data_IF_507710320184
#
_entry.id   IF_507710320184
#
_cell.length_a   1.000
_cell.length_b   1.000
_cell.length_c   1.000
_cell.angle_alpha   90.00
_cell.angle_beta   90.00
_cell.angle_gamma   90.00
#
_symmetry.space_group_name_H-M   'P 1'
#
loop_
_entity.id
_entity.type
_entity.pdbx_description
1 polymer ?
#
# COMPACT_ATOMS: atom_id res chain seq x y z
N UNK A 1 29.96 6.09 26.94
CA UNK A 1 29.33 6.99 26.04
C UNK A 1 28.95 5.96 25.08
N UNK A 2 29.49 4.90 24.38
CA UNK A 2 29.66 4.59 23.32
C UNK A 2 27.96 3.84 22.87
N UNK A 3 27.84 3.07 24.02
CA UNK A 3 26.08 2.72 23.72
C UNK A 3 25.24 3.10 23.41
N UNK A 4 24.88 4.26 23.98
CA UNK A 4 23.84 5.36 23.46
C UNK A 4 23.65 5.72 22.18
N UNK A 5 24.80 6.33 21.51
CA UNK A 5 24.84 6.71 20.40
C UNK A 5 24.56 5.87 19.36
N UNK A 6 24.85 4.22 19.62
CA UNK A 6 24.34 3.42 18.41
C UNK A 6 22.92 2.90 18.55
N UNK A 7 22.44 3.40 19.80
CA UNK A 7 20.72 3.34 19.84
C UNK A 7 19.47 4.27 19.39
N UNK A 8 20.74 5.28 19.46
CA UNK A 8 19.74 6.59 18.43
C UNK A 8 19.85 6.89 17.45
N UNK A 9 21.30 6.15 16.99
CA UNK A 9 21.28 6.02 15.29
C UNK A 9 20.32 4.64 14.48
N UNK A 10 20.10 3.31 15.24
CA UNK A 10 19.50 2.44 14.76
C UNK A 10 17.97 3.01 14.70
N UNK A 11 17.82 3.69 15.96
CA UNK A 11 16.02 4.48 15.81
C UNK A 11 16.04 5.12 15.33
N UNK A 12 16.86 5.99 14.53
CA UNK A 12 16.36 7.04 13.28
C UNK A 12 16.39 6.70 12.22
N UNK A 13 17.34 5.18 11.66
CA UNK A 13 16.99 4.72 10.52
C UNK A 13 16.16 3.82 10.75
N UNK A 14 15.39 3.02 11.24
CA UNK A 14 14.08 2.47 11.66
C UNK A 14 12.96 3.19 11.21
N UNK A 15 12.91 4.62 12.04
CA UNK A 15 12.11 5.84 11.87
C UNK A 15 11.96 6.09 10.69
N UNK A 16 13.32 6.14 10.14
CA UNK A 16 13.43 6.65 8.36
C UNK A 16 12.60 5.92 7.14
N UNK A 17 12.99 4.36 8.08
CA UNK A 17 12.51 3.75 6.74
C UNK A 17 11.35 3.19 6.71
N UNK A 18 10.40 3.19 8.00
CA UNK A 18 9.11 3.28 8.40
C UNK A 18 8.13 4.29 7.28
N UNK A 19 8.58 5.78 7.65
CA UNK A 19 8.37 6.91 6.78
C UNK A 19 8.51 6.91 5.44
N UNK A 20 9.49 6.25 4.97
CA UNK A 20 9.68 6.07 3.38
C UNK A 20 8.76 5.36 3.33
N UNK A 21 8.52 3.69 4.06
CA UNK A 21 7.90 3.04 3.18
C UNK A 21 6.27 3.62 3.42
N UNK A 22 5.68 4.24 4.86
CA UNK A 22 4.97 5.01 4.55
C UNK A 22 4.62 5.53 3.29
N UNK A 23 4.97 6.71 2.93
CA UNK A 23 5.32 7.82 1.98
C UNK A 23 4.78 6.80 0.74
N UNK A 24 5.83 5.87 0.08
CA UNK A 24 5.95 4.99 -1.03
C UNK A 24 4.44 4.16 -0.89
N UNK A 25 4.21 3.63 0.14
CA UNK A 25 2.86 2.73 0.11
C UNK A 25 1.41 3.54 -0.16
N UNK A 26 1.69 4.38 0.35
CA UNK A 26 0.70 6.31 0.31
C UNK A 26 0.50 6.43 -1.24
N UNK A 27 2.07 7.09 -1.53
CA UNK A 27 2.25 7.02 -3.04
C UNK A 27 0.99 6.26 -4.48
N UNK A 28 1.62 4.43 -3.85
CA UNK A 28 1.16 3.85 -4.54
C UNK A 28 -0.64 3.62 -4.74
N UNK A 29 -0.75 3.47 -3.06
CA UNK A 29 -2.42 3.97 -2.90
C UNK A 29 -3.16 4.84 -4.03
N UNK A 30 -2.55 6.11 -3.84
CA UNK A 30 -3.12 7.00 -4.74
C UNK A 30 -3.11 6.60 -6.42
N UNK A 31 -2.14 6.48 -6.62
CA UNK A 31 -1.90 5.81 -7.79
C UNK A 31 -2.88 4.84 -8.51
N UNK A 32 -3.09 3.79 -7.22
CA UNK A 32 -3.81 3.03 -8.37
C UNK A 32 -6.01 3.42 -8.03
N UNK A 33 -6.02 4.15 -6.99
CA UNK A 33 -7.06 4.95 -7.30
C UNK A 33 -7.46 5.52 -8.14
N UNK A 34 -6.25 6.31 -8.59
CA UNK A 34 -6.36 7.35 -10.18
C UNK A 34 -6.45 6.38 -11.06
N UNK A 35 -5.69 5.25 -11.42
CA UNK A 35 -5.93 4.38 -12.58
C UNK A 35 -7.12 3.76 -12.26
N UNK A 36 -8.07 3.40 -11.10
CA UNK A 36 -9.41 2.89 -10.90
C UNK A 36 -10.38 3.84 -11.15
N UNK A 37 -10.42 4.88 -11.15
CA UNK A 37 -11.24 6.21 -11.57
C UNK A 37 -11.16 6.20 -13.19
N UNK A 38 -9.55 6.46 -13.81
CA UNK A 38 -9.69 6.21 -15.16
C UNK A 38 -10.58 5.72 -15.79
N UNK A 39 -10.24 4.21 -15.20
CA UNK A 39 -10.92 3.00 -15.90
C UNK A 39 -12.16 3.18 -16.14
N UNK A 40 -12.73 4.04 -14.75
CA UNK A 40 -13.87 3.80 -14.89
C UNK A 40 -15.05 4.85 -15.57
N UNK A 41 -14.40 5.75 -15.67
CA UNK A 41 -14.51 7.04 -16.63
C UNK A 41 -14.10 6.54 -18.14
N UNK A 42 -13.54 5.75 -18.32
CA UNK A 42 -13.40 5.14 -19.54
C UNK A 42 -14.39 4.10 -19.49
N UNK A 43 -15.21 3.50 -19.51
CA UNK A 43 -16.38 3.03 -19.33
C UNK A 43 -16.32 1.01 -19.13
N UNK A 44 -14.56 1.25 -18.66
CA UNK A 44 -14.66 -0.08 -17.78
C UNK A 44 -15.41 -0.42 -16.86
N UNK A 45 -16.49 -1.42 -16.97
CA UNK A 45 -17.03 -2.03 -15.94
C UNK A 45 -16.59 -1.99 -14.19
N UNK A 46 -17.27 -1.33 -13.21
CA UNK A 46 -16.60 -1.39 -11.61
C UNK A 46 -16.06 -2.65 -11.51
N UNK A 47 -17.25 -3.96 -11.67
CA UNK A 47 -16.57 -5.29 -11.06
C UNK A 47 -15.99 -5.68 -11.55
N UNK A 48 -15.50 -5.11 -12.89
CA UNK A 48 -13.93 -5.22 -13.99
C UNK A 48 -13.34 -4.79 -12.53
N UNK A 49 -12.89 -3.43 -12.33
CA UNK A 49 -11.89 -2.79 -11.46
C UNK A 49 -11.79 -3.67 -10.51
N UNK A 50 -12.91 -4.00 -9.71
CA UNK A 50 -12.83 -4.39 -8.51
C UNK A 50 -12.01 -6.31 -8.23
N UNK A 51 -12.54 -6.59 -9.76
CA UNK A 51 -11.78 -8.06 -9.95
C UNK A 51 -10.27 -7.81 -10.05
N UNK A 52 -9.80 -6.56 -11.00
CA UNK A 52 -8.10 -6.54 -10.73
C UNK A 52 -8.02 -5.95 -9.87
N UNK A 53 -8.28 -5.48 -8.76
CA UNK A 53 -7.96 -5.13 -7.31
C UNK A 53 -7.81 -6.38 -6.59
N UNK A 54 -8.62 -7.08 -7.05
CA UNK A 54 -8.67 -8.45 -5.70
C UNK A 54 -7.34 -9.78 -6.50
N UNK A 55 -7.13 -9.75 -7.46
CA UNK A 55 -6.03 -10.32 -8.19
C UNK A 55 -4.99 -9.49 -8.02
N UNK A 56 -4.53 -8.54 -7.90
CA UNK A 56 -3.84 -8.07 -7.36
C UNK A 56 -3.52 -8.20 -5.68
N UNK A 57 -4.54 -8.36 -4.50
CA UNK A 57 -4.57 -8.83 -3.22
C UNK A 57 -3.86 -10.09 -2.99
N UNK A 58 -4.43 -11.11 -3.79
CA UNK A 58 -3.98 -12.45 -4.17
C UNK A 58 -2.47 -12.32 -4.36
N UNK A 59 -1.88 -11.54 -5.20
CA UNK A 59 -1.21 -11.58 -5.96
C UNK A 59 0.45 -11.21 -4.69
N UNK A 60 0.09 -10.07 -4.05
CA UNK A 60 0.73 -9.60 -2.75
C UNK A 60 0.86 -10.73 -1.46
N UNK A 61 -0.13 -11.44 -1.71
CA UNK A 61 -0.52 -12.65 -0.12
C UNK A 61 0.64 -13.88 -0.84
N UNK A 62 0.54 -13.90 -2.03
CA UNK A 62 1.43 -15.13 -2.32
C UNK A 62 3.02 -14.58 -2.69
N UNK A 63 3.66 -13.40 -3.00
CA UNK A 63 4.72 -12.77 -3.00
C UNK A 63 5.45 -12.23 -1.70
N UNK A 64 4.62 -11.64 -0.81
CA UNK A 64 5.20 -10.28 -0.12
C UNK A 64 5.19 -11.61 1.44
N UNK A 65 6.64 -11.75 1.71
CA UNK A 65 7.27 -12.98 2.52
C UNK A 65 6.62 -12.38 3.78
N UNK A 66 7.02 -10.74 4.26
CA UNK A 66 7.34 -9.85 5.37
C UNK A 66 5.27 -10.11 6.03
N UNK A 67 5.29 -11.03 7.28
CA UNK A 67 3.81 -10.83 7.67
C UNK A 67 3.37 -9.10 8.00
N UNK A 68 4.11 -8.31 8.38
CA UNK A 68 3.97 -6.82 8.46
C UNK A 68 3.92 -6.29 7.02
N UNK A 69 4.67 -6.31 6.67
CA UNK A 69 4.47 -5.87 5.28
C UNK A 69 3.08 -6.17 4.50
N UNK A 70 2.86 -7.78 4.67
CA UNK A 70 1.78 -7.27 3.97
C UNK A 70 0.42 -7.14 4.68
N UNK A 71 0.40 -6.84 6.21
CA UNK A 71 -1.01 -6.70 6.74
C UNK A 71 -0.75 -5.15 6.57
N UNK A 72 0.29 -4.18 6.44
CA UNK A 72 -0.04 -3.18 5.86
C UNK A 72 -0.45 -3.00 4.63
N UNK A 73 0.37 -3.70 3.05
CA UNK A 73 -0.19 -3.49 1.87
C UNK A 73 -1.90 -4.17 2.11
N UNK A 74 -2.38 -4.57 2.96
CA UNK A 74 -4.01 -5.06 2.67
C UNK A 74 -4.53 -3.80 2.75
N UNK A 75 -3.94 -2.95 4.12
CA UNK A 75 -4.73 -1.88 4.69
C UNK A 75 -5.22 -0.82 3.64
N UNK A 76 -4.16 -0.79 2.49
CA UNK A 76 -4.12 0.07 1.77
C UNK A 76 -4.82 -0.26 0.68
N UNK A 77 -4.76 -1.48 0.66
CA UNK A 77 -5.93 -1.64 -0.68
C UNK A 77 -7.29 -1.70 -0.44
N UNK A 78 -7.41 -1.65 1.16
CA UNK A 78 -8.52 -1.80 1.46
C UNK A 78 -9.31 -0.22 1.56
N UNK A 79 -8.08 0.68 1.65
CA UNK A 79 -8.32 2.14 1.50
C UNK A 79 -8.63 2.85 -0.11
N UNK A 80 -8.40 1.77 -1.52
CA UNK A 80 -8.46 2.03 -2.68
C UNK A 80 -9.51 1.49 -2.68
N UNK A 81 -10.22 0.10 -2.37
CA UNK A 81 -11.34 -0.57 -2.48
C UNK A 81 -12.73 0.46 -1.76
N UNK A 82 -12.18 1.20 -1.42
CA UNK A 82 -13.13 2.13 -0.65
C UNK A 82 -13.23 3.71 -1.10
N UNK A 83 -12.31 3.84 -1.52
CA UNK A 83 -12.26 5.37 -2.55
C UNK A 83 -12.95 4.57 -3.72
N UNK A 84 -13.19 3.74 -4.15
CA UNK A 84 -13.69 3.27 -5.87
C UNK A 84 -15.18 2.59 -5.63
N UNK A 85 -15.49 2.40 -4.43
CA UNK A 85 -16.60 1.81 -4.04
C UNK A 85 -17.93 2.76 -3.47
N UNK A 86 -17.17 4.19 -2.77
CA UNK A 86 -18.17 4.95 -2.53
C UNK A 86 -18.54 5.90 -3.75
N UNK A 87 -17.63 5.71 -4.54
CA UNK A 87 -17.48 7.07 -5.81
C UNK A 87 -18.81 5.88 -6.70
#
# INVERSE_FOLDING_TARGET
>A
MIKVAGAIRQRDDDDNDAAFAEGAITLWSNLLALIGTHLLEAGTPRQEVLDMLTMLHEANEETVRSPRARAIAGQHLMSVYRALGDA
#
